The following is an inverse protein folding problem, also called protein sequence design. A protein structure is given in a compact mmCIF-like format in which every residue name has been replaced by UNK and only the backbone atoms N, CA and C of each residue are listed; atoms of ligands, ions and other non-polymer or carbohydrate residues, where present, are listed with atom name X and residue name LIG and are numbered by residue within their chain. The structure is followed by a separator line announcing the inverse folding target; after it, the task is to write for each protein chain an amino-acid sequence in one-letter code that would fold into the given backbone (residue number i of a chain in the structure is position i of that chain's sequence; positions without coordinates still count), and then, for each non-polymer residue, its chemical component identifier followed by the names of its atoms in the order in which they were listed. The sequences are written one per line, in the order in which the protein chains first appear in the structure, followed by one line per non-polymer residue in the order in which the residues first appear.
data_IF_693836989200
#
_entry.id   IF_693836989200
#
_cell.length_a   1.000
_cell.length_b   1.000
_cell.length_c   1.000
_cell.angle_alpha   90.00
_cell.angle_beta   90.00
_cell.angle_gamma   90.00
#
_symmetry.space_group_name_H-M   'P 1'
#
loop_
_entity.id
_entity.type
_entity.pdbx_description
1 polymer ?
#
# COMPACT_ATOMS: atom_id res chain seq x y z
N UNK A 1 8.63 -5.66 -39.41
CA UNK A 1 7.93 -4.61 -39.03
C UNK A 1 6.44 -5.19 -38.65
N UNK A 2 5.93 -5.36 -37.51
CA UNK A 2 4.33 -5.75 -37.20
C UNK A 2 3.41 -4.52 -36.66
N UNK A 3 2.40 -4.66 -38.12
CA UNK A 3 1.21 -3.62 -37.82
C UNK A 3 0.74 -3.56 -36.20
N UNK A 4 1.30 -2.15 -35.67
CA UNK A 4 0.38 -1.99 -34.66
C UNK A 4 -0.74 -1.47 -34.66
N UNK A 5 -2.08 -1.87 -34.33
CA UNK A 5 -3.65 -1.91 -34.69
C UNK A 5 -3.52 -1.10 -33.11
N UNK A 6 -3.88 0.08 -33.76
CA UNK A 6 -4.28 1.49 -32.40
C UNK A 6 -5.93 1.38 -32.48
N UNK A 7 -6.40 0.56 -31.90
CA UNK A 7 -7.92 0.70 -31.71
C UNK A 7 -8.31 2.11 -30.91
N UNK A 8 -9.32 2.59 -31.99
CA UNK A 8 -9.56 4.03 -31.64
C UNK A 8 -10.87 4.18 -30.66
N UNK A 9 -10.19 4.31 -29.24
CA UNK A 9 -11.73 4.12 -28.26
C UNK A 9 -12.05 4.99 -28.29
N UNK A 10 -13.73 4.74 -28.37
CA UNK A 10 -14.62 6.30 -29.29
C UNK A 10 -15.35 6.56 -27.24
N UNK A 11 -15.67 7.99 -27.51
CA UNK A 11 -16.20 8.29 -26.16
C UNK A 11 -17.31 7.58 -25.44
N UNK A 12 -18.12 7.26 -26.01
CA UNK A 12 -19.39 6.03 -26.09
C UNK A 12 -18.77 5.21 -25.19
N UNK A 13 -17.73 4.34 -25.41
CA UNK A 13 -16.81 3.21 -24.97
C UNK A 13 -16.25 3.50 -23.45
N UNK A 14 -15.26 4.90 -23.36
CA UNK A 14 -15.01 4.84 -22.51
C UNK A 14 -16.33 5.64 -21.33
N UNK A 15 -17.37 6.21 -21.96
CA UNK A 15 -18.82 6.39 -21.27
C UNK A 15 -18.72 5.32 -20.23
N UNK A 16 -19.08 3.89 -21.21
CA UNK A 16 -20.19 2.71 -21.05
C UNK A 16 -19.20 1.92 -20.00
N UNK A 17 -17.92 2.63 -19.59
CA UNK A 17 -16.80 1.61 -18.84
C UNK A 17 -16.87 1.98 -17.35
N UNK A 18 -17.36 3.48 -17.36
CA UNK A 18 -18.03 4.26 -16.14
C UNK A 18 -19.10 4.35 -15.52
N UNK A 19 -20.25 3.24 -16.42
CA UNK A 19 -21.67 3.10 -15.48
C UNK A 19 -21.77 1.72 -15.46
N UNK A 20 -21.04 0.78 -15.61
CA UNK A 20 -20.71 -0.13 -15.43
C UNK A 20 -20.17 -0.01 -13.66
N UNK A 21 -21.48 -0.91 -12.90
CA UNK A 21 -21.24 -0.30 -11.72
C UNK A 21 -20.29 -1.68 -10.99
N UNK A 22 -19.27 -1.02 -10.00
CA UNK A 22 -18.00 -1.83 -9.82
C UNK A 22 -18.51 -3.10 -9.45
N UNK A 23 -18.04 -4.64 -9.60
CA UNK A 23 -18.25 -5.73 -9.10
C UNK A 23 -17.71 -5.25 -7.65
N UNK A 24 -18.18 -6.26 -6.72
CA UNK A 24 -18.38 -6.04 -5.33
C UNK A 24 -16.70 -6.74 -5.14
N UNK A 25 -15.91 -5.83 -4.60
CA UNK A 25 -14.47 -6.08 -4.11
C UNK A 25 -14.91 -7.00 -2.80
N UNK A 26 -14.25 -8.62 -3.23
CA UNK A 26 -14.65 -9.74 -1.77
C UNK A 26 -13.48 -9.46 -0.74
N UNK A 27 -13.49 -8.87 -0.32
CA UNK A 27 -12.08 -9.43 1.30
C UNK A 27 -12.14 -10.46 1.65
N UNK A 28 -13.16 -11.42 1.47
CA UNK A 28 -13.62 -12.45 2.80
C UNK A 28 -12.32 -13.47 2.21
N UNK A 29 -11.50 -13.70 0.94
CA UNK A 29 -10.42 -14.16 0.52
C UNK A 29 -8.83 -14.34 1.75
N UNK A 30 -8.53 -12.71 2.42
CA UNK A 30 -7.95 -11.92 2.97
C UNK A 30 -7.86 -12.97 4.05
N UNK A 31 -6.55 -13.51 4.87
CA UNK A 31 -6.34 -13.75 5.88
C UNK A 31 -6.38 -12.74 7.12
N UNK A 32 -6.29 -13.47 8.16
CA UNK A 32 -6.17 -12.83 8.98
C UNK A 32 -4.50 -11.94 9.27
N UNK A 33 -3.46 -12.89 8.47
CA UNK A 33 -2.20 -12.97 8.68
C UNK A 33 -2.18 -11.35 7.89
N UNK A 34 -2.83 -11.43 6.28
CA UNK A 34 -2.45 -10.12 5.69
C UNK A 34 -3.20 -8.84 6.11
N UNK A 35 -4.00 -9.02 7.32
CA UNK A 35 -4.43 -7.68 7.80
C UNK A 35 -3.67 -7.22 8.65
N UNK A 36 -2.62 -8.14 9.26
CA UNK A 36 -1.86 -8.26 10.37
C UNK A 36 -0.73 -7.72 9.71
N UNK A 37 -0.21 -7.61 8.44
CA UNK A 37 0.79 -7.66 7.74
C UNK A 37 0.37 -6.00 7.53
N UNK A 38 -0.74 -6.24 6.91
CA UNK A 38 -0.98 -4.45 6.74
C UNK A 38 -0.94 -3.01 7.71
N UNK A 39 -1.43 -3.86 8.50
CA UNK A 39 -1.65 -3.21 10.02
C UNK A 39 -0.17 -2.35 10.50
N UNK A 40 0.71 -3.39 10.69
CA UNK A 40 2.12 -3.09 10.81
C UNK A 40 3.12 -2.69 9.71
N UNK A 41 3.15 -2.82 8.68
CA UNK A 41 3.78 -2.26 7.52
C UNK A 41 2.96 -0.40 7.67
N UNK A 42 1.52 -0.09 7.78
CA UNK A 42 1.13 1.25 8.34
C UNK A 42 1.84 1.93 9.58
N UNK A 43 0.86 0.91 10.29
CA UNK A 43 2.45 1.79 11.24
C UNK A 43 3.88 2.21 11.45
N UNK A 44 4.53 1.59 10.49
CA UNK A 44 5.87 1.69 10.19
C UNK A 44 5.45 3.02 9.07
N UNK A 45 5.22 3.00 8.32
CA UNK A 45 4.59 4.45 7.14
C UNK A 45 4.52 5.79 8.15
N UNK A 46 3.75 5.58 9.49
CA UNK A 46 3.53 6.33 10.18
C UNK A 46 4.28 6.57 11.14
N UNK A 47 5.16 6.07 11.95
CA UNK A 47 6.57 6.16 12.37
C UNK A 47 7.42 7.05 11.51
N UNK A 48 7.48 6.56 10.09
CA UNK A 48 8.81 7.13 9.04
C UNK A 48 8.63 8.69 8.72
N UNK A 49 6.79 8.47 8.41
CA UNK A 49 6.38 9.83 8.09
C UNK A 49 6.54 10.63 9.49
N UNK A 50 6.08 10.60 10.86
CA UNK A 50 6.20 11.01 12.07
C UNK A 50 7.59 11.79 12.72
N UNK A 51 8.52 10.52 11.74
CA UNK A 51 10.31 11.38 12.11
C UNK A 51 10.20 12.25 11.03
N UNK A 52 9.96 12.38 10.01
CA UNK A 52 9.96 13.53 9.20
C UNK A 52 9.14 14.72 9.38
N UNK A 53 7.95 14.70 9.90
CA UNK A 53 7.06 15.82 10.55
C UNK A 53 7.72 16.27 11.99
N UNK A 54 8.47 15.85 12.24
CA UNK A 54 8.45 16.03 13.78
C UNK A 54 9.98 16.96 13.02
N UNK A 55 10.95 16.56 12.18
CA UNK A 55 11.88 17.19 12.05
C UNK A 55 11.83 18.50 11.47
N UNK A 56 11.28 18.07 10.13
CA UNK A 56 10.84 19.80 9.33
C UNK A 56 9.82 20.30 9.92
N UNK A 57 8.76 20.09 10.72
CA UNK A 57 7.57 20.48 10.50
C UNK A 57 7.27 21.26 11.95
N UNK A 58 8.42 20.68 13.40
CA UNK A 58 8.29 20.79 14.43
C UNK A 58 9.76 21.51 14.85
N UNK A 59 10.47 21.24 14.10
CA UNK A 59 11.55 21.28 14.47
C UNK A 59 12.17 20.64 15.44
N UNK A 60 11.89 19.76 15.65
CA UNK A 60 12.30 18.54 16.85
C UNK A 60 12.59 17.06 16.59
N UNK A 61 12.75 16.27 16.96
CA UNK A 61 13.33 14.99 16.71
C UNK A 61 12.92 13.90 17.98
N UNK A 62 11.89 13.04 17.08
CA UNK A 62 11.04 12.10 18.61
C UNK A 62 12.12 10.66 18.00
N UNK A 63 13.16 10.58 19.19
CA UNK A 63 14.02 9.93 18.69
C UNK A 63 13.65 8.02 19.04
N UNK A 64 12.48 8.27 19.80
CA UNK A 64 11.72 6.44 20.18
C UNK A 64 11.13 6.36 18.84
N UNK A 65 11.14 6.81 17.86
CA UNK A 65 9.78 6.37 16.60
C UNK A 65 10.76 5.85 15.74
N UNK A 66 12.10 5.89 15.90
CA UNK A 66 13.74 5.21 14.82
C UNK A 66 13.56 3.80 15.21
N UNK A 67 13.59 3.40 16.83
CA UNK A 67 13.67 2.17 17.56
C UNK A 67 12.23 1.53 16.93
N UNK A 68 10.94 1.91 16.74
CA UNK A 68 10.12 1.28 16.62
C UNK A 68 10.12 1.10 14.92
N UNK A 69 10.45 2.00 14.21
CA UNK A 69 10.56 1.49 12.80
C UNK A 69 11.18 0.42 12.39
N UNK A 70 12.58 0.55 13.09
CA UNK A 70 13.07 -0.34 12.75
C UNK A 70 13.07 -2.07 13.02
N UNK A 71 12.12 -1.89 14.24
CA UNK A 71 11.83 -3.30 14.82
C UNK A 71 10.22 -3.57 13.76
N UNK A 72 9.38 -2.77 13.61
CA UNK A 72 8.48 -3.01 12.68
C UNK A 72 8.94 -3.40 11.33
N UNK A 73 10.07 -2.95 10.61
CA UNK A 73 10.61 -3.35 9.07
C UNK A 73 11.03 -4.62 10.12
N UNK A 74 11.74 -5.31 10.83
CA UNK A 74 11.89 -6.22 11.49
C UNK A 74 10.97 -7.62 11.70
N UNK A 75 9.85 -7.13 11.34
CA UNK A 75 8.55 -7.76 11.97
C UNK A 75 7.83 -8.10 9.96
N UNK A 76 8.08 -7.14 9.57
CA UNK A 76 7.41 -7.04 8.18
C UNK A 76 7.98 -8.01 7.33
N UNK A 77 9.90 -7.87 7.28
CA UNK A 77 10.35 -9.03 7.04
C UNK A 77 10.19 -10.40 6.91
N UNK A 78 9.81 -10.57 8.09
CA UNK A 78 9.58 -12.29 8.64
C UNK A 78 8.65 -12.47 8.15
N UNK A 79 7.26 -11.32 8.70
CA UNK A 79 6.59 -12.25 7.92
C UNK A 79 5.76 -11.82 6.77
N UNK A 80 6.43 -11.42 5.83
CA UNK A 80 6.51 -11.15 4.10
C UNK A 80 7.38 -12.46 3.78
N UNK A 81 8.74 -12.88 4.31
CA UNK A 81 9.16 -14.29 4.28
C UNK A 81 8.34 -15.49 4.23
N UNK A 82 7.59 -15.79 5.81
CA UNK A 82 6.66 -16.54 5.86
C UNK A 82 5.65 -17.16 5.40
N UNK A 83 5.21 -15.81 4.19
CA UNK A 83 4.41 -16.31 3.15
C UNK A 83 4.65 -16.50 2.02
N UNK A 84 5.90 -16.56 1.93
CA UNK A 84 6.51 -16.35 0.41
C UNK A 84 6.36 -18.01 -0.20
N UNK A 85 5.95 -18.17 0.79
CA UNK A 85 5.58 -20.39 0.73
C UNK A 85 4.66 -20.94 -0.06
#
# INVERSE_FOLDING_TARGET
MAEEHHTEISVEEIAHAFEEVPAHVDLSHHGIEDWITLAVFWGMVACVFLQFFTRYALNNSLAWTEEIAINALVVVVFLGAAMCV
#
